data_IF_295340342407
#
_entry.id   IF_295340342407
#
_cell.length_a   1.000
_cell.length_b   1.000
_cell.length_c   1.000
_cell.angle_alpha   90.00
_cell.angle_beta   90.00
_cell.angle_gamma   90.00
#
_symmetry.space_group_name_H-M   'P 1'
#
loop_
_entity.id
_entity.type
_entity.pdbx_description
1 polymer ?
#
# COMPACT_ATOMS: atom_id res chain seq x y z
N UNK A 1 -25.28 2.72 -15.83
CA UNK A 1 -24.33 3.38 -15.02
C UNK A 1 -23.33 2.46 -14.47
N UNK A 2 -22.58 2.55 -14.40
CA UNK A 2 -21.19 1.18 -13.88
C UNK A 2 -20.90 1.60 -12.48
N UNK A 3 -21.01 0.43 -11.66
CA UNK A 3 -20.87 0.68 -9.91
C UNK A 3 -19.12 0.52 -10.48
N UNK A 4 -18.02 1.83 -9.66
CA UNK A 4 -16.65 1.12 -9.92
C UNK A 4 -16.49 0.91 -8.22
N UNK A 5 -15.41 -0.45 -8.31
CA UNK A 5 -15.31 -0.88 -6.91
C UNK A 5 -13.95 0.05 -6.45
N UNK A 6 -13.49 0.64 -5.70
CA UNK A 6 -12.74 1.71 -5.32
C UNK A 6 -11.67 0.20 -4.86
N UNK A 7 -12.20 -0.66 -3.69
CA UNK A 7 -11.22 -1.41 -3.37
C UNK A 7 -10.32 -2.07 -4.61
N UNK A 8 -10.85 -2.50 -5.63
CA UNK A 8 -10.63 -3.33 -6.68
C UNK A 8 -9.22 -2.35 -7.40
N UNK A 9 -9.58 -1.10 -7.73
CA UNK A 9 -9.17 0.22 -8.24
C UNK A 9 -8.05 0.65 -7.56
N UNK A 10 -8.09 0.47 -6.40
CA UNK A 10 -6.92 0.66 -5.29
C UNK A 10 -5.60 -0.25 -5.20
N UNK A 11 -6.51 -1.33 -5.02
CA UNK A 11 -5.41 -2.52 -5.37
C UNK A 11 -4.80 -2.66 -6.46
N UNK A 12 -5.39 -2.65 -7.89
CA UNK A 12 -4.67 -2.21 -8.99
C UNK A 12 -3.55 -1.47 -8.82
N UNK A 13 -4.08 -0.12 -8.39
CA UNK A 13 -2.89 1.43 -8.34
C UNK A 13 -1.83 1.07 -8.02
N UNK A 14 -2.13 0.30 -6.29
CA UNK A 14 -0.97 -0.24 -5.59
C UNK A 14 -0.49 -1.15 -5.99
N UNK A 15 -0.22 -2.63 -6.71
CA UNK A 15 0.63 -3.03 -7.29
C UNK A 15 1.19 -2.65 -8.23
N UNK A 16 0.70 -1.69 -9.23
CA UNK A 16 1.24 -0.85 -10.04
C UNK A 16 2.29 -0.31 -9.65
N UNK A 17 1.82 0.90 -8.51
CA UNK A 17 3.09 2.08 -8.28
C UNK A 17 4.34 0.98 -7.37
N UNK A 18 3.81 -0.10 -6.63
CA UNK A 18 4.95 -0.53 -5.86
C UNK A 18 5.74 -1.33 -7.39
N UNK A 19 5.72 -1.69 -8.17
CA UNK A 19 6.11 -2.49 -9.42
C UNK A 19 6.96 -1.22 -10.05
N UNK A 20 6.33 -0.13 -10.09
CA UNK A 20 7.00 0.76 -10.96
C UNK A 20 8.06 1.59 -10.04
N UNK A 21 7.89 1.08 -8.52
CA UNK A 21 8.92 1.52 -7.84
C UNK A 21 10.60 0.33 -7.87
N UNK A 22 9.86 -0.85 -8.51
CA UNK A 22 11.22 -1.70 -9.07
C UNK A 22 10.67 -3.13 -7.62
N UNK A 23 9.62 -2.71 -6.98
CA UNK A 23 9.60 -4.14 -6.21
C UNK A 23 8.87 -5.11 -6.35
N UNK A 24 9.40 -6.32 -5.94
CA UNK A 24 8.86 -7.37 -6.32
C UNK A 24 7.35 -7.75 -5.09
N UNK A 25 6.10 -7.91 -6.04
CA UNK A 25 5.00 -8.00 -5.22
C UNK A 25 4.45 -9.56 -5.21
N UNK A 26 3.69 -9.88 -3.95
CA UNK A 26 3.17 -10.75 -3.69
C UNK A 26 4.25 -12.05 -4.10
N UNK A 27 5.29 -12.24 -4.43
CA UNK A 27 6.32 -13.19 -4.42
C UNK A 27 6.55 -13.89 -3.54
N UNK A 28 7.56 -14.96 -4.18
CA UNK A 28 8.36 -15.56 -2.60
C UNK A 28 9.87 -14.84 -2.40
N UNK A 29 10.36 -14.39 -3.18
CA UNK A 29 11.63 -13.55 -3.10
C UNK A 29 11.51 -12.41 -2.06
N UNK A 30 13.10 -12.36 -1.74
CA UNK A 30 13.38 -10.98 -0.92
C UNK A 30 14.07 -10.42 -1.31
N UNK A 31 13.97 -8.76 -1.75
CA UNK A 31 13.09 -8.45 -0.78
C UNK A 31 11.89 -8.43 -1.61
N UNK A 32 10.69 -8.37 -1.13
CA UNK A 32 9.10 -7.77 -1.94
C UNK A 32 8.31 -7.19 -0.74
N UNK A 33 7.08 -6.85 -1.22
CA UNK A 33 5.90 -6.18 -0.58
C UNK A 33 4.85 -7.24 -0.64
N UNK A 34 4.18 -7.64 0.52
CA UNK A 34 3.03 -8.32 -0.18
C UNK A 34 2.05 -7.29 0.04
N UNK A 35 0.11 -7.16 -0.37
CA UNK A 35 -0.52 -6.78 -0.42
C UNK A 35 -1.31 -7.94 0.49
N UNK A 36 -1.38 -7.34 1.93
CA UNK A 36 -1.91 -8.48 2.72
C UNK A 36 -3.47 -8.08 2.77
N UNK A 37 -4.15 -6.53 2.51
CA UNK A 37 -5.47 -6.33 3.00
C UNK A 37 -6.13 -4.80 2.12
N UNK A 38 -7.25 -5.34 1.20
CA UNK A 38 -7.60 -3.85 0.88
C UNK A 38 -8.87 -4.08 1.11
N UNK A 39 -9.21 -3.05 2.08
CA UNK A 39 -10.97 -2.73 2.16
C UNK A 39 -11.46 -1.17 1.93
N UNK A 40 -12.89 -1.45 1.91
CA UNK A 40 -13.31 0.43 2.19
C UNK A 40 -14.39 0.38 2.30
N UNK A 41 -14.58 1.35 2.92
CA UNK A 41 -15.68 2.47 3.67
C UNK A 41 -16.37 3.57 3.00
N UNK A 42 -17.52 3.38 3.26
CA UNK A 42 -18.01 4.94 2.40
C UNK A 42 -17.66 6.05 3.57
N UNK A 43 -17.16 7.34 2.64
CA UNK A 43 -17.19 8.66 3.52
C UNK A 43 -18.24 8.80 4.26
N UNK A 44 -18.63 10.11 4.84
CA UNK A 44 -19.46 10.82 5.52
C UNK A 44 -20.19 11.37 4.34
N UNK A 45 -20.20 11.69 3.15
CA UNK A 45 -21.23 11.73 2.04
C UNK A 45 -22.53 10.76 1.94
N UNK A 46 -23.72 11.43 1.91
CA UNK A 46 -24.95 11.08 1.61
C UNK A 46 -24.85 9.91 -0.17
N UNK A 47 -24.16 10.96 -1.16
CA UNK A 47 -24.04 10.73 -2.69
C UNK A 47 -23.15 9.26 -2.80
N UNK A 48 -22.18 9.07 -1.63
CA UNK A 48 -21.35 7.97 -2.20
C UNK A 48 -20.09 7.83 -2.87
N UNK A 49 -20.26 9.32 -3.05
CA UNK A 49 -18.70 9.79 -3.96
C UNK A 49 -17.59 9.43 -3.43
N UNK A 50 -17.31 9.57 -2.18
CA UNK A 50 -15.68 9.03 -1.72
C UNK A 50 -16.30 7.86 -0.94
N UNK A 51 -14.89 7.31 -1.24
CA UNK A 51 -14.75 5.66 -0.15
C UNK A 51 -13.31 6.01 0.33
N UNK A 52 -13.37 5.50 1.84
CA UNK A 52 -12.32 5.40 2.46
C UNK A 52 -11.56 4.00 1.69
N UNK A 53 -10.17 3.65 1.41
CA UNK A 53 -9.83 2.65 1.13
C UNK A 53 -8.51 2.20 2.18
N UNK A 54 -9.09 1.24 2.94
CA UNK A 54 -7.52 0.84 3.77
C UNK A 54 -6.92 -0.51 3.29
N UNK A 55 -5.60 -0.09 3.08
CA UNK A 55 -4.75 -0.93 2.71
C UNK A 55 -3.70 -1.00 3.47
N UNK A 56 -3.48 -2.73 3.51
CA UNK A 56 -2.05 -2.84 4.47
C UNK A 56 -0.66 -4.01 4.20
N UNK A 57 0.39 -3.37 3.88
CA UNK A 57 1.04 -3.99 3.26
C UNK A 57 2.34 -4.67 3.50
N UNK A 58 2.75 -5.33 3.91
CA UNK A 58 4.32 -6.20 4.48
C UNK A 58 5.59 -5.69 3.52
N UNK A 59 5.97 -5.28 4.12
CA UNK A 59 7.65 -4.82 3.34
C UNK A 59 8.54 -6.27 4.25
N UNK A 60 9.15 -6.82 3.39
CA UNK A 60 9.66 -7.86 3.82
C UNK A 60 10.96 -8.01 3.39
N UNK A 61 12.09 -8.21 4.26
CA UNK A 61 13.25 -8.22 4.00
C UNK A 61 14.25 -9.04 4.34
N UNK A 62 15.35 -9.60 4.23
CA UNK A 62 16.21 -10.05 4.33
C UNK A 62 17.38 -10.17 4.59
N UNK A 63 18.57 -10.60 6.15
CA UNK A 63 19.72 -9.69 5.97
C UNK A 63 19.87 -9.38 7.10
N UNK A 64 21.08 -8.62 7.56
CA UNK A 64 21.75 -8.28 8.62
C UNK A 64 21.12 -7.39 9.40
N UNK A 65 20.41 -6.49 8.19
CA UNK A 65 20.28 -4.98 8.80
C UNK A 65 18.71 -4.59 8.42
N UNK A 66 18.28 -3.70 9.44
CA UNK A 66 16.93 -3.12 8.80
C UNK A 66 16.85 -2.09 7.52
N UNK A 67 18.21 -1.79 7.08
CA UNK A 67 18.02 -0.72 6.28
C UNK A 67 17.52 -0.63 5.06
N UNK A 68 17.57 -2.07 4.74
CA UNK A 68 16.61 -2.14 3.16
C UNK A 68 14.79 -1.59 3.52
N UNK A 69 14.83 -2.63 5.06
CA UNK A 69 13.31 -2.66 4.96
C UNK A 69 12.93 -0.86 5.20
N UNK A 70 14.01 -0.08 6.03
CA UNK A 70 13.57 1.34 6.63
C UNK A 70 13.69 1.96 5.03
N UNK A 71 14.65 1.69 3.83
CA UNK A 71 14.40 2.68 3.22
C UNK A 71 13.35 2.04 1.64
N UNK A 72 12.86 0.82 1.80
CA UNK A 72 11.79 0.61 1.17
C UNK A 72 10.13 1.14 1.55
N UNK A 73 10.42 1.15 3.19
CA UNK A 73 8.97 2.16 3.69
C UNK A 73 8.83 3.46 3.21
N UNK A 74 10.63 4.05 3.47
CA UNK A 74 10.65 5.55 2.52
C UNK A 74 9.87 5.82 1.85
N UNK A 75 10.49 4.95 0.61
CA UNK A 75 10.29 5.46 -0.70
C UNK A 75 8.36 5.12 -0.96
N UNK A 76 7.96 4.05 -0.47
CA UNK A 76 6.46 3.76 -0.22
C UNK A 76 6.06 4.77 0.25
N UNK A 77 6.21 5.31 1.18
CA UNK A 77 5.23 6.54 2.21
C UNK A 77 5.28 7.82 1.41
N UNK A 78 6.33 8.07 0.79
CA UNK A 78 6.88 9.07 -0.09
C UNK A 78 5.54 9.18 -1.25
N UNK A 79 5.86 8.03 -2.12
CA UNK A 79 5.21 7.73 -2.85
C UNK A 79 3.91 7.82 -2.65
N UNK A 80 3.20 7.38 -2.09
CA UNK A 80 1.72 6.75 -1.83
C UNK A 80 1.42 8.45 -1.34
N UNK A 81 1.81 8.65 -0.59
CA UNK A 81 1.31 10.14 0.27
C UNK A 81 1.64 11.54 0.06
N UNK A 82 2.46 11.72 -0.45
CA UNK A 82 3.60 12.37 -1.23
C UNK A 82 3.01 12.62 -3.24
N UNK A 83 2.98 11.95 -3.44
CA UNK A 83 3.47 11.73 -5.32
C UNK A 83 1.68 11.26 -5.73
N UNK A 84 1.22 10.04 -5.11
CA UNK A 84 -0.07 9.77 -5.14
C UNK A 84 0.46 8.09 -5.95
N UNK A 85 -0.56 7.42 -5.98
CA UNK A 85 -1.17 6.05 -6.79
C UNK A 85 -1.24 6.17 -8.21
N UNK A 86 -0.12 5.12 -9.02
CA UNK A 86 -0.65 5.62 -10.89
C UNK A 86 -1.41 4.01 -10.82
N UNK A 87 -2.52 4.49 -11.59
CA UNK A 87 -3.19 3.96 -12.74
C UNK A 87 -4.20 3.75 -11.78
N UNK A 88 -4.46 5.02 -11.12
CA UNK A 88 -6.07 5.05 -10.33
C UNK A 88 -7.01 5.26 -11.64
N UNK A 89 -7.74 4.54 -12.39
CA UNK A 89 -8.93 4.61 -13.14
C UNK A 89 -10.62 5.09 -12.69
N UNK A 90 -10.95 5.68 -13.08
CA UNK A 90 -11.92 6.47 -12.36
C UNK A 90 -12.48 7.28 -11.35
N UNK A 91 -11.19 6.76 -10.77
CA UNK A 91 -11.25 7.90 -9.40
C UNK A 91 -10.01 8.16 -9.04
N UNK A 92 -9.98 8.99 -8.34
CA UNK A 92 -9.03 9.69 -8.08
C UNK A 92 -8.42 9.85 -6.20
N UNK A 93 -7.13 9.84 -6.18
CA UNK A 93 -7.09 9.99 -4.34
C UNK A 93 -6.98 11.26 -3.79
N UNK A 94 -7.40 11.29 -3.55
CA UNK A 94 -7.54 12.93 -2.74
C UNK A 94 -6.70 13.26 -1.49
N UNK A 95 -6.56 12.27 -0.66
CA UNK A 95 -5.71 12.05 -0.07
C UNK A 95 -5.27 10.66 0.78
N UNK A 96 -3.90 10.63 1.23
CA UNK A 96 -3.22 8.78 1.34
C UNK A 96 -2.66 9.55 2.65
N UNK A 97 -2.94 8.67 3.86
CA UNK A 97 -2.14 9.40 5.15
C UNK A 97 -1.64 7.64 5.68
N UNK A 98 -0.80 7.53 6.21
CA UNK A 98 0.30 5.90 6.95
C UNK A 98 -0.91 6.19 7.93
N UNK A 99 -1.25 5.17 8.54
CA UNK A 99 -2.24 5.16 9.49
C UNK A 99 -1.58 3.82 10.85
N UNK A 100 -1.19 3.24 9.95
CA UNK A 100 0.46 2.13 10.99
C UNK A 100 1.55 1.96 10.33
N UNK A 101 2.11 1.84 11.17
CA UNK A 101 4.01 1.37 10.82
C UNK A 101 4.12 0.80 12.00
N UNK A 102 4.29 -0.79 11.91
CA UNK A 102 4.69 -1.48 12.37
C UNK A 102 6.38 -2.13 12.12
N UNK A 103 7.40 -2.35 13.07
CA UNK A 103 8.40 -3.11 12.58
C UNK A 103 8.49 -4.55 13.32
N UNK A 104 8.78 -5.65 12.85
CA UNK A 104 8.73 -6.61 12.85
C UNK A 104 10.03 -7.41 12.84
N UNK A 105 10.86 -7.98 13.86
CA UNK A 105 12.26 -8.59 14.20
C UNK A 105 12.09 -10.15 13.59
N UNK A 106 12.15 -10.84 13.09
CA UNK A 106 12.25 -12.14 13.15
C UNK A 106 13.26 -13.00 12.85
N UNK A 107 13.36 -13.44 13.48
CA UNK A 107 14.85 -15.33 13.34
C UNK A 107 14.60 -16.17 12.97
N UNK A 108 14.62 -17.05 11.99
CA UNK A 108 14.77 -18.24 11.31
C UNK A 108 16.07 -18.92 11.31
N UNK A 109 16.08 -20.20 11.95
CA UNK A 109 17.67 -20.92 11.47
C UNK A 109 18.98 -20.23 11.53
N UNK A 110 18.27 -19.75 10.71
CA UNK A 110 20.07 -19.13 9.98
C UNK A 110 19.60 -17.58 9.52
N UNK A 111 18.51 -17.31 8.97
CA UNK A 111 18.07 -15.82 8.24
C UNK A 111 17.78 -14.44 9.03
N UNK A 112 17.75 -13.65 9.19
CA UNK A 112 17.11 -12.81 10.03
C UNK A 112 16.20 -12.28 8.69
N UNK A 113 15.13 -12.24 8.99
CA UNK A 113 13.75 -11.17 8.52
C UNK A 113 13.31 -9.92 9.23
N UNK A 114 13.41 -9.53 8.32
CA UNK A 114 13.14 -8.00 8.91
C UNK A 114 11.49 -7.52 8.33
N UNK A 115 10.49 -6.68 9.02
CA UNK A 115 9.05 -7.03 8.32
C UNK A 115 8.14 -5.92 8.72
N UNK A 116 7.81 -4.78 8.09
CA UNK A 116 7.60 -3.34 8.18
C UNK A 116 5.99 -3.32 8.16
N UNK A 117 5.40 -3.34 8.83
CA UNK A 117 3.76 -3.33 8.45
C UNK A 117 3.26 -1.94 8.51
N UNK A 118 2.69 -1.95 7.00
CA UNK A 118 2.41 -0.75 7.05
C UNK A 118 0.68 0.04 6.85
N UNK A 119 0.29 0.44 6.97
CA UNK A 119 -1.51 0.62 6.90
C UNK A 119 -1.61 2.25 6.32
N UNK A 120 -1.94 2.52 5.14
CA UNK A 120 -2.75 3.55 4.82
C UNK A 120 -3.96 3.69 4.67
N UNK A 121 -4.60 4.62 4.86
CA UNK A 121 -5.90 5.40 4.27
C UNK A 121 -6.03 5.92 3.77
N UNK A 122 -6.44 5.17 2.69
CA UNK A 122 -6.46 6.20 1.25
C UNK A 122 -7.98 6.99 0.97
N UNK A 123 -8.46 8.47 0.94
CA UNK A 123 -9.77 9.15 0.65
C UNK A 123 -10.13 8.82 -1.13
N UNK A 124 -10.23 8.55 -1.55
CA UNK A 124 -10.94 8.56 -2.98
C UNK A 124 -12.04 9.18 -3.22
N UNK A 125 -11.99 9.55 -4.73
CA UNK A 125 -13.55 10.23 -5.28
C UNK A 125 -13.71 9.88 -6.73
N UNK A 126 -14.75 9.80 -6.69
CA UNK A 126 -15.10 9.52 -8.49
C UNK A 126 -13.88 10.96 -9.47
N UNK A 127 -14.14 10.29 -10.12
CA UNK A 127 -13.31 11.37 -10.96
C UNK A 127 -14.28 11.43 -12.07
N UNK A 128 -15.00 12.81 -12.17
CA UNK A 128 -16.20 13.50 -13.08
C UNK A 128 -15.33 14.08 -14.26
#
# INVERSE_FOLDING_TARGET
MSYIDASEVVRKAVVTTLKGLGYTVNGNEFPRVEVMSVTSSFGNDKDNETEIVTVQLDVITQGTSPAQAILMRKNIVEKFCLTGLDGMVGLISVYCALDMDEDIHEIDDVNEIYRRILRFNILTSKNI
#
